data_IF_762277981927
#
_entry.id   IF_762277981927
#
_cell.length_a   1.000
_cell.length_b   1.000
_cell.length_c   1.000
_cell.angle_alpha   90.00
_cell.angle_beta   90.00
_cell.angle_gamma   90.00
#
_symmetry.space_group_name_H-M   'P 1'
#
loop_
_entity.id
_entity.type
_entity.pdbx_description
1 polymer ?
#
# COMPACT_ATOMS: atom_id res chain seq x y z
N UNK A 1 5.08 14.84 -3.16
CA UNK A 1 6.89 13.91 -3.17
C UNK A 1 7.53 15.30 -4.13
N UNK A 2 8.95 15.71 -3.41
CA UNK A 2 9.52 16.80 -4.25
C UNK A 2 10.46 15.82 -5.55
N UNK A 3 10.75 16.58 -5.89
CA UNK A 3 10.94 15.87 -7.41
C UNK A 3 12.50 15.39 -7.21
N UNK A 4 13.18 16.05 -6.41
CA UNK A 4 14.37 15.81 -6.27
C UNK A 4 14.89 14.40 -5.29
N UNK A 5 13.63 14.13 -4.40
CA UNK A 5 13.42 12.53 -3.91
C UNK A 5 13.80 11.55 -4.59
N UNK A 6 12.34 12.05 -5.63
CA UNK A 6 12.38 10.56 -7.04
C UNK A 6 13.38 10.49 -7.67
N UNK A 7 14.13 11.56 -7.72
CA UNK A 7 15.23 11.26 -8.76
C UNK A 7 16.49 11.12 -8.01
N UNK A 8 16.29 11.06 -6.54
CA UNK A 8 17.40 10.13 -5.74
C UNK A 8 17.10 8.58 -5.19
N UNK A 9 15.83 8.39 -5.17
CA UNK A 9 15.53 6.88 -5.44
C UNK A 9 15.64 6.46 -6.44
N UNK A 10 15.23 6.99 -8.17
CA UNK A 10 15.49 6.44 -8.98
C UNK A 10 17.13 6.00 -9.15
N UNK A 11 17.95 7.25 -8.86
CA UNK A 11 19.52 6.99 -9.21
C UNK A 11 19.70 5.67 -8.35
N UNK A 12 19.28 5.88 -7.07
CA UNK A 12 19.75 4.76 -5.84
C UNK A 12 19.38 3.16 -6.47
N UNK A 13 17.94 2.85 -7.41
CA UNK A 13 17.46 1.98 -7.88
C UNK A 13 18.39 1.07 -8.87
N UNK A 14 18.26 2.34 -9.44
CA UNK A 14 19.65 2.15 -10.93
C UNK A 14 21.01 1.55 -10.72
N UNK A 15 21.43 2.10 -9.76
CA UNK A 15 23.18 1.61 -9.49
C UNK A 15 22.67 0.41 -8.55
N UNK A 16 21.55 0.50 -7.71
CA UNK A 16 21.54 -1.43 -7.05
C UNK A 16 21.63 -2.40 -8.13
N UNK A 17 20.41 -1.94 -9.13
CA UNK A 17 19.98 -2.68 -9.87
C UNK A 17 21.74 -3.42 -11.14
N UNK A 18 22.18 -2.19 -11.33
CA UNK A 18 23.98 -2.39 -11.78
C UNK A 18 24.60 -3.49 -11.34
N UNK A 19 24.62 -3.34 -9.84
CA UNK A 19 25.76 -3.67 -9.22
C UNK A 19 25.18 -5.40 -9.13
N UNK A 20 23.72 -5.49 -8.86
CA UNK A 20 23.04 -6.46 -8.40
C UNK A 20 23.25 -7.36 -9.83
N UNK A 21 22.65 -6.83 -11.01
CA UNK A 21 23.22 -7.69 -12.48
C UNK A 21 24.82 -7.64 -12.57
N UNK A 22 25.49 -7.21 -12.12
CA UNK A 22 27.57 -7.12 -12.07
C UNK A 22 27.48 -8.40 -11.94
N UNK A 23 27.10 -8.65 -10.19
CA UNK A 23 27.54 -9.65 -9.38
C UNK A 23 27.05 -10.76 -9.51
N UNK A 24 25.90 -11.31 -10.16
CA UNK A 24 24.66 -12.52 -9.93
C UNK A 24 24.11 -12.74 -11.45
N UNK A 25 24.46 -11.80 -12.27
CA UNK A 25 24.18 -12.11 -13.56
C UNK A 25 22.41 -11.50 -14.02
N UNK A 26 22.23 -11.69 -14.95
CA UNK A 26 20.46 -10.95 -15.85
C UNK A 26 19.37 -12.37 -15.23
N UNK A 27 19.21 -13.20 -15.11
CA UNK A 27 18.41 -14.35 -15.11
C UNK A 27 17.21 -13.23 -13.77
N UNK A 28 16.11 -13.87 -14.58
CA UNK A 28 14.83 -13.68 -13.75
C UNK A 28 14.98 -14.20 -12.19
N UNK A 29 14.30 -13.63 -11.41
CA UNK A 29 14.43 -14.26 -10.25
C UNK A 29 13.31 -15.83 -9.84
N UNK A 30 12.23 -15.67 -10.81
CA UNK A 30 11.73 -16.63 -10.98
C UNK A 30 11.17 -17.23 -12.52
N UNK A 31 11.99 -18.07 -12.75
CA UNK A 31 12.31 -18.23 -14.30
C UNK A 31 11.03 -19.04 -14.92
N UNK A 32 9.94 -18.10 -14.94
CA UNK A 32 8.26 -18.92 -15.41
C UNK A 32 7.97 -19.08 -16.81
N UNK A 33 9.04 -19.95 -17.49
CA UNK A 33 7.99 -20.28 -18.91
C UNK A 33 6.64 -20.51 -18.77
N UNK A 34 5.81 -19.88 -19.91
CA UNK A 34 4.24 -20.25 -19.90
C UNK A 34 4.00 -20.17 -22.05
N UNK A 35 4.07 -21.27 -22.12
CA UNK A 35 4.19 -21.41 -23.61
C UNK A 35 3.02 -21.31 -24.45
N UNK A 36 2.24 -20.82 -23.60
CA UNK A 36 0.38 -20.58 -23.83
C UNK A 36 -0.01 -19.16 -23.89
N UNK A 37 -0.94 -18.89 -25.00
CA UNK A 37 -1.35 -17.45 -25.08
C UNK A 37 -2.54 -17.71 -24.22
N UNK A 38 -2.89 -16.97 -23.39
CA UNK A 38 -4.09 -16.77 -22.65
C UNK A 38 -5.03 -16.36 -23.43
N UNK A 39 -6.55 -16.61 -23.88
CA UNK A 39 -6.98 -16.89 -24.77
C UNK A 39 -8.31 -15.92 -23.97
N UNK A 40 -8.61 -14.45 -25.09
CA UNK A 40 -9.91 -13.99 -24.27
C UNK A 40 -11.05 -14.40 -24.24
N UNK A 41 -11.32 -15.28 -24.74
CA UNK A 41 -12.55 -16.42 -24.37
C UNK A 41 -13.12 -16.53 -22.72
N UNK A 42 -11.60 -16.81 -21.82
CA UNK A 42 -11.09 -16.70 -20.83
C UNK A 42 -11.08 -15.36 -19.92
N UNK A 43 -11.24 -14.40 -20.47
CA UNK A 43 -11.05 -13.47 -19.27
C UNK A 43 -11.92 -12.62 -18.23
N UNK A 44 -13.10 -14.07 -18.64
CA UNK A 44 -14.37 -13.61 -17.16
C UNK A 44 -13.81 -14.39 -16.20
N UNK A 45 -12.97 -15.48 -15.95
CA UNK A 45 -12.38 -16.19 -14.86
C UNK A 45 -10.95 -15.27 -14.43
N UNK A 46 -10.29 -14.19 -15.10
CA UNK A 46 -9.66 -13.23 -14.04
C UNK A 46 -10.56 -12.02 -13.29
N UNK A 47 -11.63 -12.09 -14.31
CA UNK A 47 -12.33 -11.04 -13.27
C UNK A 47 -13.36 -12.02 -12.23
N UNK A 48 -13.66 -12.69 -12.22
CA UNK A 48 -13.94 -13.75 -10.99
C UNK A 48 -12.93 -13.76 -9.99
N UNK A 49 -11.39 -14.14 -10.60
CA UNK A 49 -10.22 -14.43 -9.64
C UNK A 49 -9.65 -13.17 -8.84
N UNK A 50 -10.28 -12.16 -9.77
CA UNK A 50 -9.41 -10.86 -9.22
C UNK A 50 -10.81 -10.08 -7.64
N UNK A 51 -11.78 -11.20 -8.08
CA UNK A 51 -13.21 -10.83 -6.88
C UNK A 51 -12.71 -11.85 -5.63
N UNK A 52 -12.37 -13.08 -6.03
CA UNK A 52 -12.08 -13.92 -5.13
C UNK A 52 -10.08 -13.20 -4.05
N UNK A 53 -9.44 -12.94 -4.80
CA UNK A 53 -8.52 -12.17 -4.30
C UNK A 53 -8.92 -10.97 -3.80
N UNK A 54 -9.70 -10.28 -3.85
CA UNK A 54 -9.87 -8.97 -3.61
C UNK A 54 -10.46 -9.51 -1.62
N UNK A 55 -11.31 -10.39 -1.82
CA UNK A 55 -11.89 -10.54 -0.79
C UNK A 55 -10.81 -11.49 0.40
N UNK A 56 -9.98 -12.57 -0.07
CA UNK A 56 -9.09 -12.97 0.44
C UNK A 56 -7.64 -11.86 0.87
N UNK A 57 -7.84 -10.56 0.32
CA UNK A 57 -6.82 -9.32 0.79
C UNK A 57 -7.55 -8.69 2.01
N UNK A 58 -9.05 -8.87 2.02
CA UNK A 58 -9.79 -8.09 3.10
C UNK A 58 -9.88 -8.82 4.13
N UNK A 59 -9.77 -10.21 4.23
CA UNK A 59 -9.80 -11.09 5.21
C UNK A 59 -8.00 -11.23 5.37
N UNK A 60 -7.14 -10.25 5.00
CA UNK A 60 -5.58 -10.62 5.27
C UNK A 60 -5.24 -9.37 5.86
N UNK A 61 -6.32 -7.93 5.57
CA UNK A 61 -5.56 -6.77 6.24
C UNK A 61 -6.55 -6.83 7.66
N UNK A 62 -7.69 -7.69 7.68
CA UNK A 62 -8.53 -7.87 9.17
C UNK A 62 -8.05 -8.95 9.52
N UNK A 63 -7.06 -9.79 9.21
CA UNK A 63 -6.64 -10.91 10.35
C UNK A 63 -5.34 -10.13 10.93
N UNK A 64 -4.74 -9.22 10.13
CA UNK A 64 -3.45 -8.11 10.73
C UNK A 64 -4.10 -7.38 11.77
N UNK A 65 -4.83 -6.27 11.53
CA UNK A 65 -5.14 -5.55 12.53
C UNK A 65 -5.88 -6.21 13.98
N UNK A 66 -6.60 -7.40 13.62
CA UNK A 66 -7.15 -8.24 14.91
C UNK A 66 -6.34 -8.56 15.73
N UNK A 67 -4.79 -9.39 14.87
CA UNK A 67 -3.40 -9.87 15.71
C UNK A 67 -3.19 -8.49 16.17
N UNK A 68 -2.87 -7.43 15.59
CA UNK A 68 -1.90 -6.34 16.41
C UNK A 68 -2.76 -6.13 17.46
N UNK A 69 -4.46 -5.93 17.84
CA UNK A 69 -5.01 -5.99 18.58
C UNK A 69 -4.69 -7.02 19.60
N UNK A 70 -4.86 -8.42 19.56
CA UNK A 70 -4.69 -9.48 20.71
C UNK A 70 -3.34 -9.50 20.85
N UNK A 71 -2.26 -9.07 20.00
CA UNK A 71 -0.98 -8.89 20.53
C UNK A 71 -0.69 -8.00 21.51
N UNK A 72 -1.39 -6.94 21.59
CA UNK A 72 -1.53 -5.58 22.10
C UNK A 72 -1.89 -5.80 23.44
N UNK A 73 -3.00 -6.58 23.70
CA UNK A 73 -3.88 -7.08 25.13
C UNK A 73 -2.43 -8.05 25.76
N UNK A 74 -1.90 -8.44 25.48
CA UNK A 74 -0.90 -9.42 25.66
C UNK A 74 -0.41 -8.68 26.73
N UNK A 75 -0.32 -8.77 28.65
CA UNK A 75 0.08 -8.20 29.42
C UNK A 75 1.97 -8.72 29.55
N UNK A 76 2.36 -8.74 28.78
CA UNK A 76 3.99 -9.56 28.79
C UNK A 76 5.21 -7.77 28.80
N UNK A 77 5.73 -8.10 29.14
CA UNK A 77 7.42 -6.65 29.40
C UNK A 77 7.27 -7.08 27.67
N UNK A 78 7.95 -5.24 27.19
CA UNK A 78 7.95 -5.41 25.63
C UNK A 78 8.84 -6.34 25.31
N UNK A 79 9.77 -6.32 26.36
CA UNK A 79 11.62 -7.49 25.66
C UNK A 79 11.02 -8.18 25.46
N UNK A 80 9.87 -9.43 26.38
CA UNK A 80 9.97 -10.47 26.62
C UNK A 80 8.50 -11.31 25.04
N UNK A 81 7.96 -10.11 24.84
CA UNK A 81 6.84 -9.83 23.44
C UNK A 81 7.48 -10.42 22.29
N UNK A 82 8.66 -10.10 21.61
CA UNK A 82 9.27 -10.63 20.53
C UNK A 82 9.58 -12.27 20.61
N UNK A 83 10.12 -12.23 21.88
CA UNK A 83 10.34 -14.18 22.03
C UNK A 83 9.51 -15.01 22.11
N UNK A 84 7.91 -14.85 22.22
CA UNK A 84 6.68 -15.59 21.90
C UNK A 84 6.56 -15.86 20.57
N UNK A 85 6.94 -15.14 19.63
CA UNK A 85 6.81 -15.30 18.25
C UNK A 85 8.24 -15.79 17.32
N UNK A 86 9.59 -15.76 18.14
CA UNK A 86 10.54 -16.46 17.53
C UNK A 86 10.77 -17.88 18.08
N UNK A 87 9.79 -18.22 18.99
CA UNK A 87 9.65 -19.39 19.77
C UNK A 87 8.51 -19.64 18.69
N UNK A 88 7.55 -19.77 18.53
CA UNK A 88 6.41 -20.12 17.01
C UNK A 88 7.27 -20.43 16.26
N UNK A 89 8.00 -19.12 15.16
CA UNK A 89 8.79 -19.52 14.28
C UNK A 89 9.86 -20.46 14.49
N UNK A 90 10.60 -20.59 15.50
CA UNK A 90 11.52 -21.67 15.32
C UNK A 90 10.80 -22.71 15.90
N UNK A 91 9.35 -22.94 16.32
CA UNK A 91 9.10 -24.31 15.93
C UNK A 91 8.22 -25.04 15.22
N UNK A 92 7.88 -23.70 13.94
CA UNK A 92 7.32 -23.75 13.19
C UNK A 92 8.45 -24.18 11.77
N UNK A 93 9.57 -23.43 11.89
CA UNK A 93 10.61 -24.39 11.47
C UNK A 93 11.08 -25.54 11.30
N UNK A 94 11.09 -26.11 12.33
CA UNK A 94 11.22 -27.38 12.34
C UNK A 94 10.21 -28.29 12.04
N UNK A 95 9.17 -27.94 12.20
CA UNK A 95 8.05 -29.04 11.97
C UNK A 95 7.25 -28.80 10.17
N UNK A 96 7.40 -27.44 9.88
CA UNK A 96 6.44 -26.99 8.43
C UNK A 96 7.65 -25.78 8.20
N UNK A 97 9.00 -26.60 7.71
CA UNK A 97 9.97 -25.85 7.14
C UNK A 97 9.58 -24.94 6.25
N UNK A 98 8.27 -25.66 5.13
CA UNK A 98 7.80 -25.12 4.04
C UNK A 98 7.27 -23.80 4.25
N UNK A 99 6.54 -23.87 5.44
CA UNK A 99 5.84 -21.84 5.43
C UNK A 99 6.97 -21.34 6.33
N UNK A 100 7.82 -21.81 6.62
CA UNK A 100 8.79 -20.39 7.37
C UNK A 100 9.84 -20.42 6.39
N UNK A 101 10.17 -21.30 5.85
CA UNK A 101 11.46 -20.98 4.73
C UNK A 101 11.62 -20.34 3.90
N UNK A 102 12.26 -19.96 3.09
CA UNK A 102 12.88 -18.84 2.66
C UNK A 102 11.54 -18.73 1.16
N UNK A 103 11.21 -17.67 1.47
CA UNK A 103 10.34 -17.39 0.55
C UNK A 103 9.96 -17.84 -0.84
N UNK A 104 11.47 -17.22 -2.31
CA UNK A 104 11.44 -17.84 -2.79
C UNK A 104 11.65 -19.35 -3.37
N UNK A 105 11.98 -20.34 -1.87
CA UNK A 105 12.12 -21.82 -2.53
C UNK A 105 10.24 -22.13 -2.81
N UNK A 106 9.87 -21.58 -1.75
CA UNK A 106 8.25 -22.16 -2.04
C UNK A 106 7.18 -21.42 -2.75
N UNK A 107 7.56 -20.25 -3.27
CA UNK A 107 7.20 -20.00 -4.66
C UNK A 107 7.30 -20.72 -5.83
N UNK A 108 8.74 -20.90 -6.06
CA UNK A 108 9.21 -21.90 -7.17
C UNK A 108 8.51 -23.48 -7.09
N UNK A 109 8.83 -23.84 -5.83
CA UNK A 109 7.59 -25.55 -5.65
C UNK A 109 5.94 -25.50 -5.81
N UNK A 110 5.87 -24.21 -5.39
CA UNK A 110 4.47 -24.16 -5.69
C UNK A 110 4.20 -24.19 -7.45
N UNK A 111 5.23 -23.15 -8.03
CA UNK A 111 4.90 -23.77 -9.62
C UNK A 111 5.55 -24.61 -10.07
N UNK A 112 6.60 -25.37 -9.90
CA UNK A 112 7.43 -26.78 -10.23
C UNK A 112 6.43 -27.74 -9.43
N UNK A 113 6.27 -27.90 -8.25
CA UNK A 113 6.13 -29.25 -7.83
C UNK A 113 4.71 -29.48 -7.78
N UNK A 114 4.43 -30.55 -7.96
CA UNK A 114 2.54 -31.00 -8.25
C UNK A 114 2.29 -31.83 -6.98
N UNK A 115 0.98 -31.01 -6.25
CA UNK A 115 0.92 -30.64 -4.64
C UNK A 115 -0.24 -31.09 -4.87
N UNK A 116 -1.02 -32.07 -3.81
CA UNK A 116 -2.28 -32.41 -3.69
C UNK A 116 -3.19 -31.21 -3.10
N UNK A 117 -4.52 -31.10 -3.75
CA UNK A 117 -5.14 -29.91 -3.55
C UNK A 117 -5.65 -29.86 -2.26
N UNK A 118 -5.55 -30.74 -1.44
CA UNK A 118 -5.67 -30.86 0.30
C UNK A 118 -4.49 -30.18 1.17
N UNK A 119 -3.48 -30.31 0.48
CA UNK A 119 -1.73 -29.82 0.65
C UNK A 119 -1.97 -28.33 0.45
N UNK A 120 -2.49 -27.73 -0.74
CA UNK A 120 -2.48 -26.83 -0.90
C UNK A 120 -3.01 -25.83 -0.23
N UNK A 121 -4.70 -26.17 0.04
CA UNK A 121 -5.11 -25.46 1.03
C UNK A 121 -4.75 -25.62 2.51
N UNK A 122 -4.27 -26.19 3.15
CA UNK A 122 -3.12 -26.33 4.47
C UNK A 122 -2.40 -24.87 4.27
N UNK A 123 -1.42 -25.26 3.56
CA UNK A 123 -0.34 -24.29 2.85
C UNK A 123 -0.85 -22.66 3.22
N UNK A 124 -1.48 -22.94 2.63
CA UNK A 124 -2.15 -21.18 1.87
C UNK A 124 -2.63 -21.18 4.36
N UNK A 125 -3.60 -21.61 4.55
CA UNK A 125 -4.24 -21.22 5.68
C UNK A 125 -3.28 -21.12 6.74
N UNK A 126 -2.29 -22.02 6.95
CA UNK A 126 -0.87 -22.36 7.64
C UNK A 126 0.02 -20.94 7.25
N UNK A 127 0.19 -20.58 6.19
CA UNK A 127 0.97 -19.18 5.94
C UNK A 127 0.19 -17.87 6.08
N UNK A 128 -0.91 -18.06 5.67
CA UNK A 128 -1.69 -16.66 6.25
C UNK A 128 -1.60 -16.24 7.56
N UNK A 129 -2.09 -17.61 8.32
CA UNK A 129 -2.02 -17.23 10.20
C UNK A 129 -0.75 -16.97 10.53
N UNK A 130 -0.03 -17.54 10.15
CA UNK A 130 1.73 -17.56 10.25
C UNK A 130 2.25 -15.72 10.20
N UNK A 131 1.91 -15.51 8.80
CA UNK A 131 2.63 -13.84 8.43
C UNK A 131 1.84 -13.12 9.27
N UNK A 132 0.30 -13.27 8.83
CA UNK A 132 -0.88 -12.50 10.06
C UNK A 132 0.12 -12.31 11.42
N UNK A 133 0.62 -13.48 12.24
CA UNK A 133 0.78 -13.59 13.37
C UNK A 133 2.12 -12.83 13.81
N UNK A 134 2.81 -12.89 12.94
CA UNK A 134 4.66 -12.29 12.77
C UNK A 134 4.36 -11.19 12.58
N UNK A 135 3.76 -10.20 11.49
CA UNK A 135 3.84 -8.94 11.13
C UNK A 135 2.80 -8.25 12.62
N UNK A 136 2.17 -9.43 12.86
CA UNK A 136 0.86 -8.62 14.39
C UNK A 136 1.66 -8.55 15.46
N UNK A 137 3.01 -8.94 15.61
CA UNK A 137 4.29 -8.71 16.82
C UNK A 137 5.15 -7.22 16.88
N UNK A 138 5.02 -6.49 15.99
CA UNK A 138 5.17 -5.22 15.37
C UNK A 138 6.93 -5.51 15.43
N UNK A 139 7.57 -6.37 15.55
CA UNK A 139 8.76 -7.05 14.94
C UNK A 139 9.36 -6.19 13.57
N UNK A 140 10.48 -5.48 12.86
CA UNK A 140 10.00 -5.09 11.67
C UNK A 140 10.83 -5.97 10.66
N UNK A 141 9.41 -6.16 9.63
CA UNK A 141 9.57 -7.40 8.74
C UNK A 141 9.44 -6.76 7.65
N UNK A 142 9.28 -7.29 6.45
CA UNK A 142 8.64 -7.17 5.00
C UNK A 142 7.33 -8.10 5.27
N UNK A 143 6.33 -7.32 4.37
CA UNK A 143 5.06 -8.20 4.11
C UNK A 143 5.18 -8.81 2.50
N UNK A 144 6.00 -7.99 1.72
CA UNK A 144 6.13 -8.37 0.01
C UNK A 144 6.34 -9.45 -0.36
N UNK A 145 6.88 -10.40 0.12
CA UNK A 145 7.74 -11.62 0.09
C UNK A 145 6.49 -12.82 0.48
N UNK A 146 5.85 -12.47 1.73
CA UNK A 146 4.85 -13.41 2.08
C UNK A 146 3.37 -12.80 1.23
N UNK A 147 3.24 -11.70 1.00
CA UNK A 147 2.17 -11.60 0.05
C UNK A 147 2.12 -12.07 -1.66
N UNK A 148 3.35 -12.41 -1.77
CA UNK A 148 4.19 -12.98 -3.16
C UNK A 148 3.48 -14.33 -3.27
N UNK A 149 3.98 -14.93 -2.01
CA UNK A 149 3.71 -16.77 -1.71
C UNK A 149 2.35 -16.48 -1.62
N UNK A 150 1.69 -16.06 -0.59
CA UNK A 150 -0.10 -16.22 -0.28
C UNK A 150 -0.48 -16.03 -1.42
N UNK A 151 -0.16 -15.11 -2.69
CA UNK A 151 -0.79 -15.07 -3.64
C UNK A 151 -0.40 -16.04 -5.04
N UNK A 152 0.68 -16.66 -4.56
CA UNK A 152 0.96 -17.89 -5.61
C UNK A 152 0.15 -19.06 -5.62
N UNK A 153 0.13 -19.49 -4.18
CA UNK A 153 -0.98 -20.71 -3.14
C UNK A 153 -2.30 -20.31 -3.51
N UNK A 154 -2.79 -19.33 -3.71
CA UNK A 154 -4.55 -18.99 -3.94
C UNK A 154 -4.32 -19.29 -5.50
N UNK A 155 -3.50 -18.68 -6.31
CA UNK A 155 -3.50 -18.63 -7.54
C UNK A 155 -3.58 -20.02 -8.10
N UNK A 156 -2.53 -20.84 -7.83
CA UNK A 156 -2.56 -22.61 -8.06
C UNK A 156 -4.17 -23.16 -7.56
N UNK A 157 -4.44 -22.86 -6.16
CA UNK A 157 -5.77 -23.28 -6.03
C UNK A 157 -6.92 -23.10 -7.14
N UNK A 158 -6.82 -21.85 -7.09
CA UNK A 158 -8.05 -21.40 -8.34
C UNK A 158 -7.47 -21.80 -9.32
N UNK A 159 -6.39 -21.86 -10.37
CA UNK A 159 -6.01 -22.60 -11.43
C UNK A 159 -6.62 -24.23 -11.51
N UNK A 160 -6.34 -25.04 -10.60
CA UNK A 160 -6.51 -26.38 -10.18
C UNK A 160 -7.89 -26.57 -10.18
N UNK A 161 -8.74 -26.16 -9.50
CA UNK A 161 -10.13 -25.77 -9.44
C UNK A 161 -11.02 -25.57 -11.15
N UNK A 162 -10.11 -24.32 -11.26
CA UNK A 162 -10.79 -24.13 -12.76
C UNK A 162 -10.48 -24.95 -14.01
N UNK A 163 -9.64 -25.57 -13.78
CA UNK A 163 -9.12 -27.01 -14.78
C UNK A 163 -10.19 -27.93 -14.53
N UNK A 164 -10.21 -28.29 -13.48
CA UNK A 164 -11.09 -29.26 -12.41
C UNK A 164 -12.47 -28.92 -13.03
N UNK A 165 -13.24 -27.70 -13.22
CA UNK A 165 -14.47 -27.04 -13.66
C UNK A 165 -14.53 -26.79 -15.36
N UNK A 166 -13.81 -26.42 -15.65
CA UNK A 166 -13.80 -26.62 -17.17
C UNK A 166 -12.78 -27.51 -17.74
N UNK A 167 -13.00 -28.83 -18.01
CA UNK A 167 -12.23 -29.37 -19.17
C UNK A 167 -11.36 -28.75 -20.19
N UNK A 168 -11.49 -27.77 -21.06
CA UNK A 168 -11.02 -27.14 -22.29
C UNK A 168 -9.99 -26.46 -21.70
N UNK A 169 -9.66 -26.07 -20.45
CA UNK A 169 -8.83 -25.41 -19.93
C UNK A 169 -7.62 -26.09 -20.13
N UNK A 170 -6.54 -25.95 -20.22
CA UNK A 170 -5.38 -26.60 -20.39
C UNK A 170 -4.16 -26.52 -18.64
N UNK A 171 -3.77 -27.64 -18.78
CA UNK A 171 -2.62 -27.56 -17.44
C UNK A 171 -2.35 -26.50 -17.25
N UNK A 172 -1.22 -26.03 -18.10
CA UNK A 172 -0.69 -24.43 -18.44
C UNK A 172 -1.28 -23.32 -17.53
N UNK A 173 -2.67 -23.34 -18.00
CA UNK A 173 -3.18 -22.08 -17.16
C UNK A 173 -3.47 -22.05 -15.56
N UNK A 174 -2.71 -23.29 -14.73
CA UNK A 174 -2.77 -23.08 -13.44
C UNK A 174 -1.52 -22.23 -13.31
N UNK A 175 -0.50 -22.01 -14.45
CA UNK A 175 0.48 -21.27 -14.12
C UNK A 175 0.52 -19.91 -14.15
N UNK A 176 -0.21 -19.48 -15.03
CA UNK A 176 -1.25 -18.04 -15.29
C UNK A 176 -1.56 -17.17 -13.89
N UNK A 177 -2.46 -18.13 -13.30
CA UNK A 177 -3.48 -17.87 -12.74
C UNK A 177 -2.02 -17.96 -10.88
N UNK A 178 -1.35 -18.50 -10.74
CA UNK A 178 -0.50 -18.03 -9.96
C UNK A 178 0.46 -17.39 -10.29
N UNK A 179 0.99 -16.49 -11.30
CA UNK A 179 1.14 -15.18 -11.42
C UNK A 179 0.25 -14.17 -11.33
N UNK A 180 -0.70 -14.59 -11.94
CA UNK A 180 -1.77 -13.42 -11.80
C UNK A 180 -2.11 -13.10 -10.42
N UNK A 181 -2.05 -14.43 -9.54
CA UNK A 181 -2.41 -14.08 -7.90
C UNK A 181 -1.28 -13.31 -7.04
N UNK A 182 -0.23 -13.50 -7.21
CA UNK A 182 1.15 -13.08 -6.73
C UNK A 182 0.90 -11.46 -6.92
N UNK A 183 0.63 -10.82 -8.48
CA UNK A 183 0.26 -9.46 -8.70
C UNK A 183 -1.02 -8.91 -8.12
N UNK A 184 -2.17 -9.96 -8.30
CA UNK A 184 -3.52 -9.26 -7.42
C UNK A 184 -3.55 -9.20 -6.03
N UNK A 185 -3.10 -9.99 -5.42
CA UNK A 185 -2.81 -9.95 -3.90
C UNK A 185 -2.11 -8.46 -3.58
N UNK A 186 -0.69 -8.44 -4.19
CA UNK A 186 0.36 -7.77 -3.66
C UNK A 186 -0.54 -5.79 -4.15
N UNK A 187 -0.97 -5.84 -5.21
CA UNK A 187 -2.34 -5.02 -5.66
C UNK A 187 -3.45 -4.85 -4.36
N UNK A 188 -3.64 -5.50 -3.67
CA UNK A 188 -4.81 -5.50 -3.24
C UNK A 188 -4.39 -4.94 -1.74
N UNK A 189 -3.33 -5.37 -1.21
CA UNK A 189 -3.29 -4.85 -0.13
C UNK A 189 -1.84 -3.48 -0.27
N UNK A 190 -1.28 -3.24 -0.98
CA UNK A 190 -0.80 -2.31 -1.14
C UNK A 190 -0.87 -1.34 -1.79
N UNK A 191 -2.47 -1.57 -2.70
CA UNK A 191 -2.90 -0.46 -3.63
C UNK A 191 -2.00 0.50 -4.55
N UNK A 192 -1.09 -0.49 -5.00
CA UNK A 192 -0.34 -0.29 -5.95
C UNK A 192 -0.38 -1.44 -7.37
N UNK A 193 -1.08 -1.02 -8.37
CA UNK A 193 -1.56 -2.03 -9.85
C UNK A 193 -0.50 -1.78 -10.57
N UNK A 194 0.19 -0.65 -10.61
CA UNK A 194 1.17 -0.45 -12.03
C UNK A 194 2.53 -1.67 -11.21
N UNK A 195 2.89 -0.62 -10.29
CA UNK A 195 3.84 -1.23 -9.32
C UNK A 195 3.84 -3.06 -8.90
N UNK A 196 2.88 -3.38 -9.13
CA UNK A 196 2.22 -4.89 -9.21
C UNK A 196 2.96 -5.55 -9.94
N UNK A 197 2.20 -4.67 -11.64
CA UNK A 197 2.07 -5.19 -12.63
C UNK A 197 3.81 -5.21 -12.99
N UNK A 198 4.43 -4.29 -12.96
CA UNK A 198 5.45 -3.89 -13.36
C UNK A 198 6.43 -5.22 -13.11
N UNK A 199 6.42 -5.22 -11.34
CA UNK A 199 7.31 -6.12 -10.75
C UNK A 199 7.56 -7.41 -10.90
N UNK A 200 5.57 -8.13 -11.20
CA UNK A 200 5.60 -9.72 -11.89
C UNK A 200 6.35 -9.74 -12.92
N UNK A 201 6.06 -8.61 -13.97
CA UNK A 201 6.95 -8.81 -15.36
C UNK A 201 8.66 -8.68 -15.14
N UNK A 202 8.93 -8.14 -14.36
CA UNK A 202 10.82 -8.62 -14.06
C UNK A 202 10.78 -9.57 -13.05
N UNK A 203 10.23 -9.92 -11.84
CA UNK A 203 10.38 -11.66 -11.43
C UNK A 203 10.11 -12.69 -12.77
N UNK A 204 9.26 -12.96 -13.42
CA UNK A 204 8.95 -13.49 -14.44
C UNK A 204 9.94 -13.69 -15.94
N UNK A 205 10.24 -12.27 -15.90
CA UNK A 205 11.26 -12.02 -17.53
C UNK A 205 10.54 -12.32 -18.41
N UNK A 206 9.14 -12.23 -18.80
CA UNK A 206 8.15 -12.58 -19.36
C UNK A 206 6.81 -11.45 -20.05
N UNK A 207 6.86 -10.67 -20.78
CA UNK A 207 5.82 -10.01 -21.15
C UNK A 207 4.46 -10.39 -22.01
N UNK A 208 4.46 -11.70 -22.05
CA UNK A 208 3.69 -12.76 -21.98
C UNK A 208 2.12 -12.58 -21.44
N UNK A 209 2.72 -12.58 -20.46
CA UNK A 209 1.23 -11.72 -19.36
C UNK A 209 0.60 -10.27 -18.86
N UNK A 210 1.23 -9.53 -19.68
CA UNK A 210 1.06 -8.30 -20.01
C UNK A 210 -0.24 -7.64 -19.22
N UNK A 211 -1.11 -8.24 -20.96
CA UNK A 211 -2.53 -7.88 -21.01
C UNK A 211 -3.02 -8.14 -19.91
N UNK A 212 -3.07 -9.90 -19.23
CA UNK A 212 -4.00 -10.30 -18.40
C UNK A 212 -3.63 -9.76 -16.56
N UNK A 213 -1.98 -9.51 -16.34
CA UNK A 213 -1.69 -8.82 -15.45
C UNK A 213 -2.03 -7.80 -15.46
N UNK A 214 -2.18 -6.64 -16.19
CA UNK A 214 -2.96 -5.37 -16.08
C UNK A 214 -4.09 -5.21 -15.55
N UNK A 215 -5.17 -6.35 -16.31
CA UNK A 215 -6.25 -6.50 -15.99
C UNK A 215 -6.87 -7.43 -14.84
N UNK A 216 -6.16 -7.94 -14.18
CA UNK A 216 -6.33 -8.79 -12.80
C UNK A 216 -6.08 -7.49 -11.40
N UNK A 217 -5.00 -6.68 -12.11
CA UNK A 217 -4.86 -6.04 -10.93
C UNK A 217 -5.33 -4.76 -11.04
N UNK A 218 -5.78 -4.06 -12.41
CA UNK A 218 -7.14 -2.98 -12.02
C UNK A 218 -8.27 -3.19 -11.95
N UNK A 219 -8.78 -4.69 -11.69
CA UNK A 219 -9.86 -5.16 -11.54
C UNK A 219 -9.56 -5.15 -9.83
N UNK A 220 -8.93 -5.95 -9.52
CA UNK A 220 -8.51 -5.85 -8.11
C UNK A 220 -8.71 -4.73 -7.34
N UNK A 221 -7.57 -3.74 -7.97
CA UNK A 221 -7.70 -2.12 -7.52
C UNK A 221 -9.22 -1.07 -7.03
N UNK A 222 -9.84 -1.89 -8.06
CA UNK A 222 -11.15 -0.82 -8.22
C UNK A 222 -11.80 -1.28 -7.23
N UNK A 223 -12.12 -3.22 -7.02
CA UNK A 223 -12.96 -3.87 -6.04
C UNK A 223 -12.05 -3.39 -4.56
N UNK A 224 -11.25 -2.54 -4.53
CA UNK A 224 -10.74 -2.57 -3.64
C UNK A 224 -10.91 -1.00 -2.87
N UNK A 225 -11.19 -0.21 -4.33
CA UNK A 225 -11.62 0.94 -4.02
C UNK A 225 -13.13 1.15 -3.30
N UNK A 226 -14.50 0.41 -4.13
CA UNK A 226 -15.23 -0.55 -4.16
C UNK A 226 -15.79 -0.28 -2.44
N UNK A 227 -15.24 -2.17 -1.67
CA UNK A 227 -15.18 -1.91 -0.71
C UNK A 227 -14.64 -1.56 0.58
N UNK A 228 -13.83 -0.11 0.31
CA UNK A 228 -13.32 1.01 1.34
C UNK A 228 -12.21 0.32 1.61
N UNK A 229 -11.48 -0.30 1.04
CA UNK A 229 -10.07 -1.50 2.18
C UNK A 229 -9.13 -0.12 1.87
N UNK A 230 -8.61 -0.50 3.11
CA UNK A 230 -7.09 0.78 3.26
C UNK A 230 -5.75 0.11 2.93
N UNK A 231 -4.66 1.16 2.23
CA UNK A 231 -3.76 0.00 2.26
C UNK A 231 -2.94 0.02 3.39
N UNK A 232 -2.02 -0.66 3.61
CA UNK A 232 -1.26 -1.27 4.48
C UNK A 232 -0.40 -0.71 5.12
N UNK A 233 -0.02 0.36 4.25
CA UNK A 233 1.49 1.43 4.50
C UNK A 233 0.11 2.47 5.12
N UNK A 234 -0.52 3.01 5.24
CA UNK A 234 -1.56 3.84 5.49
C UNK A 234 -1.48 3.21 7.03
N UNK A 235 -1.98 1.83 7.43
CA UNK A 235 -2.53 1.57 8.65
C UNK A 235 -0.95 1.36 9.27
N UNK A 236 -0.16 1.29 8.48
CA UNK A 236 1.18 1.38 9.18
C UNK A 236 1.82 2.94 9.69
N UNK A 237 1.65 3.56 8.86
CA UNK A 237 1.84 4.66 9.16
C UNK A 237 0.93 5.40 10.44
N UNK A 238 -0.21 5.56 10.21
CA UNK A 238 -1.27 5.96 11.51
C UNK A 238 -0.84 5.10 12.54
N UNK A 239 -0.33 3.80 12.83
CA UNK A 239 0.59 2.96 14.20
C UNK A 239 1.76 3.62 14.38
N UNK A 240 2.19 4.57 13.69
CA UNK A 240 3.74 5.23 13.79
C UNK A 240 3.66 6.68 14.58
N UNK A 241 2.72 7.17 14.00
CA UNK A 241 1.74 8.48 14.74
C UNK A 241 2.09 8.60 15.92
N UNK A 242 2.36 9.54 16.54
CA UNK A 242 2.19 9.69 18.18
C UNK A 242 0.77 9.55 18.86
N UNK A 243 0.29 8.55 19.19
CA UNK A 243 -1.40 9.09 19.61
C UNK A 243 -1.23 9.76 20.67
N UNK A 244 -0.49 10.95 20.66
CA UNK A 244 -1.22 12.23 21.26
C UNK A 244 -1.77 13.41 20.70
N UNK A 245 -1.89 13.27 19.48
CA UNK A 245 -2.73 14.85 18.99
C UNK A 245 -3.99 14.11 18.70
N UNK A 246 -4.70 12.92 19.04
CA UNK A 246 -6.31 13.13 18.67
C UNK A 246 -6.77 12.56 19.91
N UNK A 247 -6.99 12.60 20.66
CA UNK A 247 -8.44 12.74 21.96
C UNK A 247 -9.31 12.78 21.77
N UNK A 248 -9.79 13.46 21.02
CA UNK A 248 -11.12 13.64 20.58
C UNK A 248 -11.65 13.43 19.43
N UNK A 249 -12.39 12.33 19.14
CA UNK A 249 -12.74 11.62 18.22
C UNK A 249 -13.57 12.31 17.26
N UNK A 250 -13.16 13.22 16.73
CA UNK A 250 -13.72 13.97 15.37
C UNK A 250 -12.17 14.13 14.65
N UNK A 251 -11.96 13.76 13.17
CA UNK A 251 -10.83 13.89 12.92
C UNK A 251 -11.52 15.11 11.88
N UNK A 252 -11.34 16.31 12.40
CA UNK A 252 -11.28 17.06 11.55
C UNK A 252 -9.93 17.77 10.32
N UNK A 253 -10.39 17.01 9.44
CA UNK A 253 -9.48 16.73 7.98
C UNK A 253 -8.85 18.48 8.06
N UNK A 254 -8.01 18.86 8.45
CA UNK A 254 -6.92 19.98 8.66
C UNK A 254 -7.03 20.21 6.66
N UNK A 255 -7.34 21.37 6.21
CA UNK A 255 -6.82 21.96 4.91
C UNK A 255 -6.33 23.31 5.08
N UNK A 256 -5.68 23.50 3.61
CA UNK A 256 -4.86 24.93 3.12
C UNK A 256 -5.71 25.85 2.69
N UNK A 257 -6.23 27.05 2.87
CA UNK A 257 -6.44 27.79 2.02
C UNK A 257 -5.77 29.13 1.98
N UNK A 258 -5.37 29.35 0.47
CA UNK A 258 -4.65 30.48 0.05
C UNK A 258 -5.81 31.98 -0.39
N UNK A 259 -5.52 32.69 0.15
CA UNK A 259 -6.26 33.75 0.21
C UNK A 259 -5.73 35.39 -0.37
N UNK A 260 -5.96 35.45 -1.50
CA UNK A 260 -5.03 36.80 -1.86
C UNK A 260 -4.99 37.90 -1.41
N UNK A 261 -3.76 38.84 -0.97
CA UNK A 261 -4.39 40.62 -0.55
C UNK A 261 -4.56 41.52 -2.08
N UNK A 262 -5.43 41.81 -1.95
CA UNK A 262 -6.02 42.57 -2.79
C UNK A 262 -5.29 44.26 -2.52
N UNK A 263 -4.93 44.99 -3.51
CA UNK A 263 -4.98 46.31 -3.54
C UNK A 263 -5.68 47.35 -2.73
N UNK A 264 -5.58 48.02 -1.72
CA UNK A 264 -6.47 49.10 -1.15
C UNK A 264 -7.34 47.85 0.19
N UNK A 265 -6.74 46.58 0.45
CA UNK A 265 -8.29 45.77 1.01
C UNK A 265 -7.73 46.21 2.79
N UNK A 266 -9.11 45.25 3.33
CA UNK A 266 -9.01 45.92 4.87
C UNK A 266 -7.52 44.90 5.05
N UNK A 267 -6.52 44.30 4.67
CA UNK A 267 -5.02 43.46 4.70
C UNK A 267 -3.87 44.27 4.38
N UNK A 268 -4.02 45.00 3.58
CA UNK A 268 -3.09 45.82 2.78
C UNK A 268 -2.18 46.70 3.54
N UNK A 269 -1.25 46.96 3.77
CA UNK A 269 -0.15 47.05 4.60
C UNK A 269 -0.60 47.19 5.97
N UNK A 270 -0.93 46.55 6.47
CA UNK A 270 -1.19 45.87 7.96
C UNK A 270 -0.49 44.90 8.43
N UNK A 271 0.23 45.30 9.29
CA UNK A 271 0.49 43.43 10.17
C UNK A 271 -0.26 42.68 11.22
N UNK A 272 0.25 41.05 10.89
CA UNK A 272 -0.81 40.54 11.59
C UNK A 272 -1.14 40.33 12.73
N UNK A 273 -0.66 40.91 13.58
CA UNK A 273 -1.62 41.04 14.69
C UNK A 273 -2.49 41.94 14.97
N UNK A 274 -2.42 42.87 13.72
CA UNK A 274 -3.66 44.20 13.77
C UNK A 274 -5.05 43.93 13.54
N UNK A 275 -4.71 42.77 12.87
CA UNK A 275 -6.09 41.82 12.25
C UNK A 275 -6.89 41.22 13.26
N UNK A 276 -7.92 41.32 13.44
CA UNK A 276 -8.86 40.31 14.34
C UNK A 276 -8.97 39.19 13.32
N UNK A 277 -8.43 38.26 13.56
CA UNK A 277 -8.81 36.96 12.62
C UNK A 277 -9.89 35.95 13.29
N UNK A 278 -10.70 34.97 12.09
CA UNK A 278 -11.91 34.28 12.51
C UNK A 278 -11.46 33.31 13.48
N UNK A 279 -12.00 32.75 14.44
CA UNK A 279 -11.51 31.72 15.60
C UNK A 279 -11.38 30.25 14.76
N UNK A 280 -10.31 29.55 14.66
CA UNK A 280 -9.98 28.29 14.31
C UNK A 280 -9.76 28.33 12.92
N UNK A 281 -8.96 29.68 12.99
CA UNK A 281 -8.00 30.08 11.22
C UNK A 281 -6.87 30.57 12.03
N UNK A 282 -5.29 29.45 11.20
CA UNK A 282 -4.73 29.88 11.70
C UNK A 282 -3.63 30.48 10.55
N UNK A 283 -2.71 31.74 10.50
CA UNK A 283 -2.06 31.95 9.09
C UNK A 283 -0.53 30.90 9.42
N UNK A 284 -0.23 30.20 8.44
CA UNK A 284 0.69 29.52 8.35
C UNK A 284 1.93 29.69 7.52
N UNK A 285 1.40 30.75 6.61
CA UNK A 285 2.70 30.87 5.51
C UNK A 285 1.90 32.11 4.99
N UNK A 286 3.13 32.99 4.20
CA UNK A 286 2.63 34.28 3.11
C UNK A 286 3.46 33.97 1.98
N UNK A 287 2.83 33.84 0.87
CA UNK A 287 3.50 33.79 -0.32
C UNK A 287 3.79 34.92 -0.97
N UNK A 288 4.99 35.61 -1.54
CA UNK A 288 5.47 36.69 -1.62
C UNK A 288 6.33 36.18 -2.86
N UNK A 289 5.21 36.30 -3.92
CA UNK A 289 5.93 35.95 -5.31
C UNK A 289 6.81 34.40 -5.30
N UNK A 290 7.98 34.56 -5.20
CA UNK A 290 8.63 33.17 -5.78
C UNK A 290 9.16 33.22 -3.95
N UNK A 291 8.92 33.95 -2.83
CA UNK A 291 9.53 33.64 -1.63
C UNK A 291 8.41 32.99 -0.25
N UNK A 292 8.17 32.47 0.17
CA UNK A 292 7.60 31.56 1.41
C UNK A 292 8.12 32.19 2.63
N UNK A 293 7.38 33.33 3.48
CA UNK A 293 7.63 34.08 4.36
C UNK A 293 6.68 33.15 5.64
N UNK A 294 7.78 32.70 6.91
CA UNK A 294 6.25 32.34 7.89
C UNK A 294 6.32 33.60 8.67
N UNK A 295 5.31 33.53 8.96
CA UNK A 295 4.12 35.03 9.45
C UNK A 295 4.47 35.03 11.02
N UNK A 296 4.73 35.79 11.51
CA UNK A 296 4.94 36.53 12.95
C UNK A 296 3.86 37.90 13.29
N UNK A 297 3.52 38.14 14.32
CA UNK A 297 2.87 39.58 14.39
C UNK A 297 3.21 40.19 14.20
N UNK A 298 5.04 40.72 13.71
CA UNK A 298 4.79 42.15 13.08
C UNK A 298 5.18 42.25 11.69
N UNK A 299 5.34 41.07 11.34
CA UNK A 299 4.87 40.79 9.75
C UNK A 299 3.91 41.62 8.75
N UNK A 300 4.35 42.43 7.94
CA UNK A 300 3.22 42.99 7.06
C UNK A 300 2.94 42.29 5.99
N UNK A 301 1.53 42.44 5.69
CA UNK A 301 0.95 41.97 4.86
C UNK A 301 1.04 43.25 2.98
N UNK A 302 1.39 42.76 2.57
CA UNK A 302 1.26 43.62 1.39
C UNK A 302 0.20 43.32 -0.03
N UNK A 303 -0.16 44.42 -0.99
CA UNK A 303 -0.75 43.86 -1.92
C UNK A 303 -0.45 42.96 -2.62
N UNK A 304 -1.00 41.42 -3.33
CA UNK A 304 -0.27 40.51 -4.20
C UNK A 304 0.20 39.45 -3.48
N UNK A 305 0.57 39.45 -2.05
CA UNK A 305 0.64 38.48 -1.44
C UNK A 305 -0.93 36.93 -1.31
N UNK A 306 -0.33 36.07 -1.22
CA UNK A 306 -1.19 34.75 -0.80
C UNK A 306 -0.98 34.62 0.25
N UNK A 307 -1.86 34.77 1.46
CA UNK A 307 -1.79 34.33 2.36
C UNK A 307 -2.72 32.88 2.61
N UNK A 308 -1.51 32.33 3.39
CA UNK A 308 -2.06 30.48 3.66
C UNK A 308 -2.35 30.74 5.20
N UNK A 309 -3.62 29.49 4.80
CA UNK A 309 -4.51 29.42 6.21
C UNK A 309 -4.63 28.48 6.32
N UNK A 310 -4.45 27.56 7.84
CA UNK A 310 -4.73 26.38 8.26
C UNK A 310 -6.09 26.76 8.94
N UNK A 311 -7.11 25.58 8.82
CA UNK A 311 -8.16 25.80 9.14
C UNK A 311 -8.85 23.94 9.43
N UNK A 312 -9.71 23.41 9.90
CA UNK A 312 -10.57 22.67 9.70
C UNK A 312 -12.01 22.52 8.15
N UNK A 313 -11.69 21.42 7.82
CA UNK A 313 -12.94 21.19 6.60
C UNK A 313 -14.33 22.02 6.69
N UNK A 314 -14.51 21.44 8.00
CA UNK A 314 -16.01 22.12 8.47
C UNK A 314 -15.94 23.45 8.59
N UNK A 315 -14.81 24.36 9.08
CA UNK A 315 -14.33 25.68 9.46
C UNK A 315 -14.21 26.21 8.26
N UNK A 316 -14.21 26.14 7.18
CA UNK A 316 -13.31 26.63 6.04
C UNK A 316 -14.70 26.85 5.29
N UNK A 317 -15.84 26.20 5.17
CA UNK A 317 -17.08 26.79 4.68
C UNK A 317 -17.50 28.01 5.21
N UNK A 318 -17.51 28.14 5.94
CA UNK A 318 -17.81 29.18 6.85
C UNK A 318 -16.89 30.68 7.34
N UNK A 319 -15.35 30.03 6.95
CA UNK A 319 -14.66 31.24 7.26
C UNK A 319 -13.62 31.35 6.24
N UNK A 320 -14.17 30.91 5.07
CA UNK A 320 -13.63 31.27 3.57
C UNK A 320 -14.25 32.84 2.76
N UNK A 321 -15.63 32.68 3.03
CA UNK A 321 -16.00 33.55 2.74
C UNK A 321 -15.46 34.72 3.17
N UNK A 322 -15.68 34.83 4.42
CA UNK A 322 -14.88 36.29 5.50
C UNK A 322 -13.79 36.50 5.33
N UNK A 323 -12.70 35.42 4.93
CA UNK A 323 -11.30 36.04 4.76
C UNK A 323 -11.27 36.35 3.14
N UNK A 324 -11.93 35.91 2.45
CA UNK A 324 -11.90 36.37 1.02
C UNK A 324 -12.32 38.03 1.12
N UNK A 325 -13.75 38.41 1.39
CA UNK A 325 -14.29 39.67 2.02
C UNK A 325 -13.21 40.94 2.20
N UNK A 326 -12.12 39.83 3.35
CA UNK A 326 -11.20 40.75 4.01
C UNK A 326 -10.20 41.20 3.44
N UNK A 327 -9.85 40.04 2.27
CA UNK A 327 -8.67 40.02 1.16
C UNK A 327 -9.00 40.86 0.21
N UNK A 328 -10.09 41.13 -0.61
CA UNK A 328 -10.58 41.68 -1.44
C UNK A 328 -10.85 43.49 -1.31
N UNK A 329 -10.89 44.05 -2.14
CA UNK A 329 -11.05 45.53 -1.62
C UNK A 329 -12.58 46.39 -1.94
#
# INVERSE_FOLDING_TARGET
MSPLLVTCVLISSVCAEFVSKYFFGFSPSLNIHVDTTYQLKYYFLIIIFALVMTIIAKLFEGALLKGQKIYGMIKLNPIFKPIVIITITAFMGIFLAEVTGGEHTLAEKVIYESYAYKTLIILFVLKFLFTAACFSSGIPGGLFLPMIVLGALAGKIYGMFVINLIPEVTPGYEVYFIVLGMAALLTAVMKAPITSTILMLEVTGSFSHFFPLVTVCMITFLMTEVIKMRSINDILLENMLPKGLDENGDEEKKITIKIPVGLDSLLDGKKVKEIVWPEKCLIVGIDRGDREIIPHGETKMLAGDLLVFLMDERTASLVKPLLIEMGEA
#
